data_IF_591901893421
#
_entry.id   IF_591901893421
#
_cell.length_a   1.000
_cell.length_b   1.000
_cell.length_c   1.000
_cell.angle_alpha   90.00
_cell.angle_beta   90.00
_cell.angle_gamma   90.00
#
_symmetry.space_group_name_H-M   'P 1'
#
loop_
_entity.id
_entity.type
_entity.pdbx_description
1 polymer ?
#
# COMPACT_ATOMS: atom_id res chain seq x y z
N UNK A 1 -19.41 26.17 1.37
CA UNK A 1 -18.66 25.72 0.37
C UNK A 1 -17.53 24.96 0.90
N UNK A 2 -17.14 23.65 1.53
CA UNK A 2 -16.36 23.16 1.65
C UNK A 2 -15.56 22.64 0.58
N UNK A 3 -14.39 23.32 -0.02
CA UNK A 3 -13.43 22.90 -0.87
C UNK A 3 -13.51 21.32 -1.14
N UNK A 4 -13.29 20.45 -1.85
CA UNK A 4 -13.35 18.93 -2.18
C UNK A 4 -12.08 19.18 -1.49
N UNK A 5 -11.78 18.45 -0.25
CA UNK A 5 -10.41 17.51 0.24
C UNK A 5 -10.24 16.19 -0.20
N UNK A 6 -10.51 16.02 -2.07
CA UNK A 6 -10.41 14.47 -2.78
C UNK A 6 -9.00 14.31 -2.78
N UNK A 7 -7.77 14.70 -2.48
CA UNK A 7 -6.42 14.62 -2.84
C UNK A 7 -5.90 13.37 -2.28
N UNK A 8 -6.88 12.47 -2.51
CA UNK A 8 -6.42 11.06 -1.93
C UNK A 8 -5.38 10.44 -2.73
N UNK A 9 -4.37 10.43 -2.46
CA UNK A 9 -3.52 10.17 -3.24
C UNK A 9 -3.15 8.19 -3.45
N UNK A 10 -3.30 8.00 -2.44
CA UNK A 10 -3.35 6.38 -1.98
C UNK A 10 -5.30 6.01 -1.60
N UNK A 11 -5.73 5.14 -1.83
CA UNK A 11 -6.61 4.62 -1.05
C UNK A 11 -6.10 3.54 -0.34
N UNK A 12 -7.08 4.11 1.22
CA UNK A 12 -6.48 3.35 2.27
C UNK A 12 -7.86 2.79 2.62
N UNK A 13 -8.33 1.59 3.11
CA UNK A 13 -8.63 0.64 3.46
C UNK A 13 -8.50 -0.25 5.17
N UNK A 14 -9.67 0.07 5.98
CA UNK A 14 -9.42 0.12 7.26
C UNK A 14 -10.02 -1.49 7.42
N UNK A 15 -9.30 -2.47 8.14
CA UNK A 15 -9.92 -3.48 8.57
C UNK A 15 -9.58 -4.28 9.71
N UNK A 16 -10.39 -4.32 10.74
CA UNK A 16 -10.23 -4.74 12.07
C UNK A 16 -9.07 -3.57 12.63
N UNK A 17 -9.29 -2.72 12.82
CA UNK A 17 -8.52 -1.55 13.56
C UNK A 17 -6.84 -1.15 12.69
N UNK A 18 -6.46 -2.22 11.65
CA UNK A 18 -5.54 -1.93 10.91
C UNK A 18 -5.67 -1.27 9.80
N UNK A 19 -4.96 -0.28 9.00
CA UNK A 19 -4.93 0.01 7.77
C UNK A 19 -4.02 -0.20 6.98
N UNK A 20 -4.44 -0.45 5.26
CA UNK A 20 -3.87 -1.01 4.27
C UNK A 20 -3.62 -0.30 3.43
N UNK A 21 -3.16 -0.21 2.14
CA UNK A 21 -2.97 -0.02 0.88
C UNK A 21 -2.94 -0.91 -0.34
N UNK A 22 -3.44 -0.82 -1.53
CA UNK A 22 -2.76 -1.70 -2.51
C UNK A 22 -1.81 -1.34 -3.06
N UNK A 23 -0.81 -2.61 -2.84
CA UNK A 23 0.79 -2.74 -3.47
C UNK A 23 0.80 -2.13 -4.90
N UNK A 24 -0.02 -2.58 -5.48
CA UNK A 24 0.01 -1.81 -7.06
C UNK A 24 -0.25 -0.41 -7.52
N UNK A 25 -0.88 -0.34 -6.80
CA UNK A 25 -1.36 1.29 -6.56
C UNK A 25 -0.42 1.88 -5.76
N UNK A 26 -0.22 1.97 -4.61
CA UNK A 26 1.42 1.79 -4.44
C UNK A 26 2.57 2.39 -5.39
N UNK A 27 2.64 0.89 -5.84
CA UNK A 27 3.42 1.21 -6.81
C UNK A 27 3.30 1.72 -8.13
N UNK A 28 2.39 2.12 -8.93
CA UNK A 28 1.81 2.93 -10.17
C UNK A 28 1.92 4.33 -9.62
N UNK A 29 1.60 4.88 -8.27
CA UNK A 29 2.07 5.78 -7.80
C UNK A 29 3.37 6.29 -7.35
N UNK A 30 4.10 5.49 -6.79
CA UNK A 30 5.49 5.59 -6.78
C UNK A 30 6.45 5.85 -8.18
N UNK A 31 5.94 5.59 -9.45
CA UNK A 31 6.38 5.91 -10.58
C UNK A 31 7.72 5.01 -10.68
N UNK A 32 7.59 3.77 -10.26
CA UNK A 32 8.81 2.49 -9.77
C UNK A 32 8.52 1.95 -11.69
N UNK A 33 9.58 2.07 -11.93
CA UNK A 33 10.04 1.40 -13.94
C UNK A 33 10.38 0.35 -13.57
N UNK A 34 10.31 -0.81 -12.40
CA UNK A 34 10.80 -2.04 -12.69
C UNK A 34 8.81 -2.80 -12.67
N UNK A 35 8.46 -4.04 -12.88
CA UNK A 35 7.63 -4.70 -13.09
C UNK A 35 6.91 -4.81 -11.74
N UNK A 36 6.20 -4.50 -11.37
CA UNK A 36 5.66 -4.87 -10.02
C UNK A 36 5.45 -6.36 -9.41
N UNK A 37 5.69 -6.99 -9.73
CA UNK A 37 5.70 -9.18 -9.64
C UNK A 37 7.07 -8.86 -9.01
N UNK A 38 7.82 -8.33 -9.88
CA UNK A 38 9.70 -8.29 -9.41
C UNK A 38 10.14 -7.34 -8.60
N UNK A 39 9.31 -5.98 -8.32
CA UNK A 39 9.85 -5.17 -7.75
C UNK A 39 8.89 -5.38 -6.35
N UNK A 40 8.25 -5.80 -6.21
CA UNK A 40 6.97 -6.39 -4.70
C UNK A 40 7.92 -7.47 -3.86
N UNK A 41 8.29 -8.50 -4.88
CA UNK A 41 8.94 -9.57 -3.98
C UNK A 41 10.44 -8.98 -3.25
N UNK A 42 11.13 -8.26 -4.55
CA UNK A 42 12.38 -8.32 -3.77
C UNK A 42 12.24 -7.00 -2.64
N UNK A 43 11.10 -6.28 -2.81
CA UNK A 43 10.62 -5.38 -1.73
C UNK A 43 10.90 -5.83 -0.42
N UNK A 44 9.89 -7.21 -0.37
CA UNK A 44 9.45 -7.98 0.77
C UNK A 44 10.72 -8.38 1.18
N UNK A 45 11.48 -9.05 0.36
CA UNK A 45 12.81 -9.73 0.99
C UNK A 45 13.50 -8.80 1.44
N UNK A 46 14.01 -7.88 0.56
CA UNK A 46 15.07 -6.78 1.17
C UNK A 46 14.91 -6.13 2.14
N UNK A 47 14.04 -5.65 2.46
CA UNK A 47 13.15 -5.34 3.88
C UNK A 47 12.67 -6.22 4.91
N UNK A 48 12.69 -7.61 4.54
CA UNK A 48 11.96 -8.26 5.82
C UNK A 48 10.78 -8.06 5.97
N UNK A 49 9.88 -8.09 5.48
CA UNK A 49 8.40 -7.38 5.08
C UNK A 49 7.72 -9.01 5.65
N UNK A 50 6.91 -8.88 7.07
CA UNK A 50 6.44 -10.38 7.31
C UNK A 50 5.12 -10.58 7.20
N UNK A 51 4.64 -11.75 6.48
CA UNK A 51 3.22 -11.72 6.06
C UNK A 51 2.55 -11.98 7.26
N UNK A 52 0.83 -11.01 7.26
CA UNK A 52 0.05 -11.01 8.57
C UNK A 52 0.55 -9.96 9.33
N UNK A 53 1.80 -9.17 9.42
CA UNK A 53 2.28 -8.12 10.54
C UNK A 53 2.08 -7.22 9.39
N UNK A 54 3.13 -6.85 8.19
CA UNK A 54 3.54 -5.80 7.44
C UNK A 54 2.81 -5.60 5.93
N UNK A 55 2.21 -6.99 5.40
CA UNK A 55 1.33 -7.37 4.50
C UNK A 55 0.82 -8.79 4.14
N UNK A 56 -0.40 -8.55 3.83
CA UNK A 56 -1.33 -9.62 3.57
C UNK A 56 -0.96 -10.20 2.33
N UNK A 57 -1.54 -11.44 1.60
CA UNK A 57 -1.23 -11.76 -0.10
C UNK A 57 -2.51 -12.44 -0.20
N UNK A 58 -2.92 -11.69 -1.34
CA UNK A 58 -4.36 -12.14 -1.67
C UNK A 58 -3.86 -12.88 -3.56
N UNK A 59 -4.74 -14.34 -3.05
CA UNK A 59 -4.61 -14.66 -4.66
C UNK A 59 -6.00 -14.99 -5.11
N UNK A 60 -6.12 -14.49 -6.40
CA UNK A 60 -7.53 -14.27 -6.44
C UNK A 60 -8.11 -15.78 -6.77
N UNK A 61 -9.34 -16.19 -6.23
CA UNK A 61 -9.83 -17.32 -6.41
C UNK A 61 -9.85 -18.16 -7.25
N UNK A 62 -9.14 -19.12 -7.19
CA UNK A 62 -8.83 -20.62 -8.20
C UNK A 62 -10.54 -20.91 -8.74
N UNK A 63 -11.47 -20.42 -9.27
CA UNK A 63 -12.81 -20.47 -9.17
C UNK A 63 -12.88 -20.53 -10.84
N UNK A 64 -11.72 -20.83 -12.02
CA UNK A 64 -11.54 -20.64 -13.32
C UNK A 64 -10.97 -21.61 -13.80
N UNK A 65 -11.23 -23.01 -13.97
CA UNK A 65 -10.85 -23.65 -14.44
C UNK A 65 -11.09 -23.77 -16.29
N UNK A 66 -10.57 -22.31 -16.57
CA UNK A 66 -10.46 -22.44 -18.19
C UNK A 66 -9.38 -21.51 -18.87
N UNK A 67 -8.10 -21.77 -18.62
CA UNK A 67 -7.01 -21.49 -20.28
C UNK A 67 -6.52 -20.00 -19.46
N UNK A 68 -4.95 -20.20 -19.23
CA UNK A 68 -4.11 -19.96 -19.51
C UNK A 68 -4.05 -18.23 -18.49
N UNK A 69 -4.74 -18.04 -17.85
CA UNK A 69 -4.26 -16.43 -16.58
C UNK A 69 -3.57 -17.13 -15.32
N UNK A 70 -2.14 -16.76 -15.49
CA UNK A 70 -1.59 -16.31 -14.39
C UNK A 70 -2.37 -15.63 -13.31
N UNK A 71 -2.78 -16.82 -12.01
CA UNK A 71 -2.99 -16.74 -10.60
C UNK A 71 -2.23 -14.68 -10.46
N UNK A 72 -2.20 -13.85 -10.53
CA UNK A 72 -1.28 -12.69 -10.13
C UNK A 72 -2.40 -12.52 -8.85
N UNK A 73 -1.20 -12.84 -8.33
CA UNK A 73 -0.74 -12.72 -6.53
C UNK A 73 -0.33 -11.15 -6.30
N UNK A 74 -1.70 -10.63 -5.60
CA UNK A 74 -1.72 -9.25 -4.80
C UNK A 74 -1.46 -9.19 -3.41
N UNK A 75 -0.85 -7.91 -3.54
CA UNK A 75 -0.54 -7.19 -1.55
C UNK A 75 -1.40 -6.22 -1.07
N UNK A 76 -1.99 -6.91 -0.13
CA UNK A 76 -2.35 -5.36 1.12
C UNK A 76 -1.15 -5.36 1.73
N UNK A 77 -0.62 -3.73 1.94
CA UNK A 77 0.65 -3.17 2.68
C UNK A 77 -0.19 -2.67 3.88
N UNK A 78 0.41 -2.74 4.85
CA UNK A 78 0.11 -1.83 5.88
C UNK A 78 0.64 -0.59 5.77
N UNK A 79 0.22 0.50 6.44
CA UNK A 79 0.26 2.08 5.86
C UNK A 79 1.51 2.30 6.61
N UNK A 80 1.84 1.71 7.71
CA UNK A 80 3.64 1.71 7.97
C UNK A 80 4.63 0.79 7.07
N UNK A 81 4.26 -0.80 6.38
CA UNK A 81 4.81 -1.25 5.24
C UNK A 81 5.05 -0.07 4.21
N UNK A 82 4.17 0.69 3.70
CA UNK A 82 3.81 1.32 2.68
C UNK A 82 4.83 2.32 2.40
N UNK A 83 4.85 3.24 3.83
CA UNK A 83 5.61 4.49 3.95
C UNK A 83 7.05 4.19 3.90
N UNK A 84 7.57 3.11 4.67
CA UNK A 84 9.07 2.82 4.20
C UNK A 84 9.22 2.24 2.95
N UNK A 85 8.51 2.13 2.62
CA UNK A 85 8.84 1.42 0.65
C UNK A 85 8.59 2.97 0.40
N UNK A 86 7.84 3.32 0.24
CA UNK A 86 7.73 5.04 0.00
C UNK A 86 9.11 6.05 0.07
N UNK A 87 9.57 5.55 1.49
CA UNK A 87 10.83 6.47 1.76
C UNK A 87 11.90 6.11 0.88
N UNK A 88 12.20 4.42 0.68
CA UNK A 88 13.20 3.95 0.33
C UNK A 88 13.23 3.69 -1.76
N UNK A 89 12.24 4.27 -2.13
CA UNK A 89 12.37 4.31 -3.47
C UNK A 89 12.84 5.87 -3.51
N UNK A 90 13.27 6.69 -2.48
CA UNK A 90 13.73 8.13 -2.36
C UNK A 90 13.69 8.66 -3.89
N UNK A 91 12.37 9.13 -4.46
CA UNK A 91 11.81 9.71 -5.54
C UNK A 91 11.08 10.90 -5.33
N UNK A 92 10.22 11.67 -5.90
CA UNK A 92 9.48 12.50 -5.62
C UNK A 92 8.38 12.03 -5.20
N UNK A 93 7.64 11.13 -5.85
CA UNK A 93 6.04 10.21 -5.90
C UNK A 93 6.42 10.03 -4.26
N UNK A 94 7.32 9.26 -3.79
CA UNK A 94 8.02 8.88 -2.78
C UNK A 94 7.92 9.76 -1.67
N UNK A 95 8.27 11.07 -1.54
CA UNK A 95 8.13 12.40 -0.94
C UNK A 95 6.90 12.51 -0.52
N UNK A 96 6.07 12.57 -1.58
CA UNK A 96 4.62 12.81 -1.52
C UNK A 96 3.82 12.04 -0.97
N UNK A 97 3.76 10.61 -0.85
CA UNK A 97 3.05 9.56 -0.24
C UNK A 97 3.64 9.45 0.92
N UNK A 98 4.82 9.48 1.37
CA UNK A 98 5.19 9.40 2.86
C UNK A 98 4.83 10.65 3.37
N UNK A 99 4.57 11.80 2.98
CA UNK A 99 4.03 13.00 3.83
C UNK A 99 2.27 12.93 3.74
N UNK A 100 1.47 12.16 2.84
CA UNK A 100 0.07 11.98 2.75
C UNK A 100 -0.18 10.73 3.78
N UNK A 101 0.81 9.67 3.93
CA UNK A 101 0.54 8.26 4.85
C UNK A 101 0.66 9.13 6.35
N UNK A 102 2.19 9.56 6.43
CA UNK A 102 2.13 10.38 8.02
C UNK A 102 1.16 11.12 8.10
N UNK A 103 0.02 11.92 7.35
CA UNK A 103 -0.81 12.92 7.57
C UNK A 103 -2.01 12.42 8.09
N UNK A 104 -2.02 11.42 7.52
CA UNK A 104 -3.45 9.94 7.49
C UNK A 104 -3.56 9.41 8.96
N UNK A 105 -2.18 8.81 9.36
CA UNK A 105 -1.96 8.59 10.52
C UNK A 105 -2.01 9.65 12.00
N UNK A 106 -1.62 10.85 11.66
CA UNK A 106 -1.97 12.05 12.25
C UNK A 106 -3.21 12.79 12.72
N UNK A 107 -3.94 12.00 11.97
CA UNK A 107 -5.66 12.43 11.49
C UNK A 107 -6.20 11.26 12.63
N UNK A 108 -6.15 10.40 12.51
CA UNK A 108 -6.46 8.90 13.44
C UNK A 108 -5.94 9.27 14.82
N UNK A 109 -4.63 9.16 14.94
CA UNK A 109 -4.22 9.75 16.50
C UNK A 109 -5.55 10.83 16.96
N UNK A 110 -5.47 11.78 16.60
CA UNK A 110 -6.19 12.80 17.32
C UNK A 110 -7.46 13.01 17.39
N UNK A 111 -8.70 11.79 16.19
CA UNK A 111 -9.51 11.27 16.65
C UNK A 111 -9.86 10.16 17.72
N UNK A 112 -8.93 9.56 17.71
CA UNK A 112 -8.84 8.23 18.55
C UNK A 112 -8.74 9.02 20.35
N UNK A 113 -7.96 10.08 20.13
CA UNK A 113 -7.87 10.76 21.66
C UNK A 113 -9.11 11.95 22.51
N UNK A 114 -9.97 11.97 21.08
CA UNK A 114 -10.90 13.17 20.73
C UNK A 114 -12.26 12.07 21.76
N UNK A 115 -12.02 10.77 21.58
CA UNK A 115 -13.17 9.68 22.28
C UNK A 115 -12.79 9.14 23.38
#
# INVERSE_FOLDING_TARGET
MNEIIKNEILKIDTVENRQYVNARELHMQLQVGRDFSTWIKERIEKYSLIEGKDYQSCSPNLGSEIHGGQNKKDYLLTVQAAKELAMVENNEQGRKIRQYLIKVEGREMKEAIKN
#
